data_IF_656419022228
#
_entry.id   IF_656419022228
#
_cell.length_a   1.000
_cell.length_b   1.000
_cell.length_c   1.000
_cell.angle_alpha   90.00
_cell.angle_beta   90.00
_cell.angle_gamma   90.00
#
_symmetry.space_group_name_H-M   'P 1'
#
loop_
_entity.id
_entity.type
_entity.pdbx_description
1 polymer ?
#
# COMPACT_ATOMS: atom_id res chain seq x y z
N UNK A 1 -20.51 4.17 -19.14
CA UNK A 1 -19.79 5.29 -18.80
C UNK A 1 -19.32 4.99 -17.54
N UNK A 2 -18.46 4.81 -17.25
CA UNK A 2 -17.81 5.29 -15.51
C UNK A 2 -18.17 6.33 -14.87
N UNK A 3 -18.74 6.56 -13.94
CA UNK A 3 -19.08 7.65 -13.44
C UNK A 3 -17.78 8.55 -12.75
N UNK A 4 -17.88 9.75 -12.65
CA UNK A 4 -16.40 10.34 -12.84
C UNK A 4 -15.59 10.37 -11.84
N UNK A 5 -14.08 10.61 -12.26
CA UNK A 5 -12.99 10.72 -11.76
C UNK A 5 -13.23 12.30 -11.49
N UNK A 6 -13.90 12.81 -10.99
CA UNK A 6 -13.60 14.34 -10.30
C UNK A 6 -12.57 14.60 -9.70
N UNK A 7 -11.41 15.09 -9.81
CA UNK A 7 -10.53 15.54 -8.85
C UNK A 7 -9.76 14.72 -7.91
N UNK A 8 -9.94 13.78 -8.21
CA UNK A 8 -9.46 12.71 -7.53
C UNK A 8 -7.86 12.83 -7.13
N UNK A 9 -7.75 13.15 -6.25
CA UNK A 9 -5.95 13.16 -5.65
C UNK A 9 -5.67 11.75 -5.88
N UNK A 10 -4.44 11.33 -6.34
CA UNK A 10 -3.74 10.15 -6.63
C UNK A 10 -2.63 9.52 -5.62
N UNK A 11 -2.35 9.03 -4.96
CA UNK A 11 -1.46 8.66 -4.34
C UNK A 11 -1.00 7.84 -4.31
N UNK A 12 0.52 7.45 -4.92
CA UNK A 12 1.62 6.45 -4.73
C UNK A 12 1.80 6.08 -3.80
N UNK A 13 1.82 4.99 -3.02
CA UNK A 13 2.22 4.09 -2.00
C UNK A 13 3.64 3.34 -2.21
N UNK A 14 4.60 3.17 -1.60
CA UNK A 14 5.19 1.90 -1.92
C UNK A 14 6.08 2.16 -0.45
N UNK A 15 6.34 0.76 -0.70
CA UNK A 15 7.20 0.18 0.54
C UNK A 15 7.90 -0.91 0.45
N UNK A 16 8.99 -1.54 1.02
CA UNK A 16 10.40 -2.56 0.36
C UNK A 16 10.18 -2.88 2.00
N UNK A 17 10.42 -4.26 1.73
CA UNK A 17 10.56 -4.83 2.99
C UNK A 17 11.60 -5.94 3.21
N UNK A 18 12.34 -6.19 4.16
CA UNK A 18 13.55 -6.96 3.72
C UNK A 18 12.79 -8.28 3.38
N UNK A 19 11.77 -9.13 3.72
CA UNK A 19 11.69 -10.25 2.92
C UNK A 19 9.68 -10.30 3.20
N UNK A 20 9.54 -12.19 2.64
CA UNK A 20 8.00 -12.05 2.78
C UNK A 20 7.53 -12.45 3.90
N UNK A 21 8.23 -12.51 5.19
CA UNK A 21 7.43 -12.73 6.00
C UNK A 21 7.44 -11.42 7.47
N UNK A 22 8.02 -10.61 6.28
CA UNK A 22 8.33 -9.21 7.06
C UNK A 22 7.01 -7.88 6.49
N UNK A 23 6.67 -8.64 5.41
CA UNK A 23 5.61 -7.79 4.76
C UNK A 23 4.57 -8.83 5.22
N UNK A 24 4.36 -9.88 5.67
CA UNK A 24 2.98 -10.33 6.41
C UNK A 24 2.72 -9.80 7.32
N UNK A 25 3.53 -9.95 8.13
CA UNK A 25 3.77 -9.65 9.57
C UNK A 25 3.02 -7.76 9.54
N UNK A 26 3.72 -7.10 8.85
CA UNK A 26 3.22 -5.72 8.61
C UNK A 26 1.90 -5.76 8.28
N UNK A 27 1.35 -6.41 7.48
CA UNK A 27 0.17 -6.48 7.04
C UNK A 27 -0.99 -7.21 8.03
N UNK A 28 -0.40 -8.18 9.13
CA UNK A 28 -1.36 -8.52 9.96
C UNK A 28 -1.30 -7.67 10.94
N UNK A 29 -0.81 -6.49 11.31
CA UNK A 29 -0.69 -5.83 11.85
C UNK A 29 -1.67 -4.99 11.87
N UNK A 30 -1.78 -4.69 10.62
CA UNK A 30 -2.74 -3.34 9.88
C UNK A 30 -4.17 -3.51 9.99
N UNK A 31 -4.44 -4.89 9.66
CA UNK A 31 -5.63 -5.49 9.50
C UNK A 31 -6.19 -5.60 11.29
N UNK A 32 -5.54 -6.29 12.30
CA UNK A 32 -5.95 -6.58 13.35
C UNK A 32 -6.03 -5.39 14.35
N UNK A 33 -4.94 -4.55 14.67
CA UNK A 33 -4.52 -3.30 15.09
C UNK A 33 -5.21 -1.78 14.63
N UNK A 34 -4.88 -1.60 13.73
CA UNK A 34 -4.54 -0.24 13.18
C UNK A 34 -5.99 -0.24 12.46
N UNK A 35 -7.00 -0.93 11.62
CA UNK A 35 -7.61 -1.06 10.81
C UNK A 35 -9.13 -1.33 11.71
N UNK A 36 -8.79 -2.13 12.69
CA UNK A 36 -10.31 -2.28 13.56
C UNK A 36 -10.08 -0.88 14.56
N UNK A 37 -9.41 -0.15 14.57
CA UNK A 37 -9.23 1.11 15.75
C UNK A 37 -9.56 2.59 14.76
N UNK A 38 -8.89 2.54 13.87
CA UNK A 38 -8.96 3.91 12.79
C UNK A 38 -9.81 3.64 11.74
N UNK A 39 -10.09 2.35 11.20
CA UNK A 39 -11.01 1.75 10.16
C UNK A 39 -10.38 1.69 8.86
N UNK A 40 -10.49 0.90 8.08
CA UNK A 40 -9.29 0.51 6.85
C UNK A 40 -9.92 1.55 5.48
N UNK A 41 -8.27 2.07 5.09
CA UNK A 41 -8.67 3.17 3.94
C UNK A 41 -9.91 3.16 2.48
N UNK A 42 -10.47 1.30 2.93
CA UNK A 42 -11.26 1.59 1.54
C UNK A 42 -12.31 2.75 1.24
N UNK A 43 -12.68 3.18 2.61
CA UNK A 43 -14.03 4.18 2.60
C UNK A 43 -13.73 5.19 1.73
N UNK A 44 -12.36 5.66 1.67
CA UNK A 44 -11.75 7.35 1.47
C UNK A 44 -11.72 6.59 -0.14
N UNK A 45 -11.25 5.50 -0.41
CA UNK A 45 -10.89 4.74 -2.02
C UNK A 45 -12.14 4.90 -2.88
N UNK A 46 -11.73 5.94 -4.25
CA UNK A 46 -12.89 5.84 -4.99
C UNK A 46 -13.20 4.86 -5.78
N UNK A 47 -12.82 3.60 -5.86
CA UNK A 47 -12.97 2.53 -6.21
C UNK A 47 -11.42 1.85 -5.90
N UNK A 48 -11.05 0.14 -6.14
CA UNK A 48 -10.30 -0.69 -5.66
C UNK A 48 -9.14 -0.25 -6.21
N UNK A 49 -7.85 -0.25 -5.20
CA UNK A 49 -6.81 0.74 -5.93
C UNK A 49 -5.92 -0.24 -7.00
N UNK A 50 -5.34 0.05 -7.46
CA UNK A 50 -4.06 -0.41 -8.41
C UNK A 50 -2.73 -1.26 -7.35
N UNK A 51 -2.53 -2.59 -7.15
CA UNK A 51 -1.69 -2.84 -6.56
C UNK A 51 -0.24 -3.67 -7.49
N UNK A 52 0.45 -3.67 -6.86
CA UNK A 52 1.26 -4.46 -7.65
C UNK A 52 2.72 -4.44 -6.44
N UNK A 53 3.19 -5.94 -6.96
CA UNK A 53 4.33 -7.16 -5.44
C UNK A 53 5.99 -7.14 -6.60
N UNK A 54 6.56 -6.55 -6.19
CA UNK A 54 7.88 -7.10 -7.37
C UNK A 54 8.85 -7.16 -6.57
N UNK A 55 9.81 -8.15 -6.86
CA UNK A 55 11.04 -8.86 -6.09
C UNK A 55 12.30 -7.53 -6.29
N UNK A 56 12.67 -7.06 -5.67
CA UNK A 56 13.91 -6.01 -6.33
C UNK A 56 15.22 -6.80 -5.10
N UNK A 57 16.47 -6.60 -5.85
CA UNK A 57 17.80 -7.32 -5.44
C UNK A 57 17.81 -5.80 -4.66
N UNK A 58 19.18 -6.25 -3.23
CA UNK A 58 19.22 -5.16 -2.63
C UNK A 58 20.56 -4.65 -3.26
N UNK A 59 21.12 -4.99 -3.60
CA UNK A 59 21.99 -4.28 -4.99
C UNK A 59 21.50 -2.88 -5.82
N UNK A 60 20.47 -3.19 -5.93
CA UNK A 60 19.72 -2.66 -7.01
C UNK A 60 18.97 -1.25 -6.02
N UNK A 61 18.95 -1.41 -5.21
CA UNK A 61 18.43 -0.29 -4.23
C UNK A 61 19.30 0.90 -4.15
N UNK A 62 18.97 2.41 -4.47
CA UNK A 62 19.92 2.90 -4.49
C UNK A 62 19.72 4.10 -3.14
N UNK A 63 20.07 4.22 -1.89
CA UNK A 63 19.32 5.24 -1.24
C UNK A 63 20.17 6.20 -0.86
N UNK A 64 20.18 7.55 -1.36
CA UNK A 64 20.82 8.74 -1.60
C UNK A 64 20.62 9.19 -0.23
N UNK A 65 21.62 9.30 0.35
CA UNK A 65 22.13 10.19 1.84
C UNK A 65 21.46 11.42 2.12
#
# INVERSE_FOLDING_TARGET
MAPGIGDKNIFLVQAIFVDEKSWKKASEKISTELDTKDGGIESELGGPPLVGMFKVKAADLKFEE
#
